data_IF_379613273006
#
_entry.id   IF_379613273006
#
_cell.length_a   1.000
_cell.length_b   1.000
_cell.length_c   1.000
_cell.angle_alpha   90.00
_cell.angle_beta   90.00
_cell.angle_gamma   90.00
#
_symmetry.space_group_name_H-M   'P 1'
#
loop_
_entity.id
_entity.type
_entity.pdbx_description
1 polymer ?
#
# COMPACT_ATOMS: atom_id res chain seq x y z
N UNK A 1 -18.54 41.84 -7.41
CA UNK A 1 -18.34 40.26 -6.97
C UNK A 1 -18.52 39.14 -6.51
N UNK A 2 -18.01 38.25 -7.89
CA UNK A 2 -18.76 37.41 -8.10
C UNK A 2 -17.69 36.06 -7.85
N UNK A 3 -17.88 35.49 -6.92
CA UNK A 3 -17.45 34.09 -6.55
C UNK A 3 -17.24 32.91 -7.57
N UNK A 4 -15.97 32.97 -7.93
CA UNK A 4 -16.49 31.17 -9.41
C UNK A 4 -16.20 30.33 -8.22
N UNK A 5 -16.94 29.60 -8.38
CA UNK A 5 -17.03 28.21 -7.57
C UNK A 5 -17.05 26.93 -8.79
N UNK A 6 -15.45 26.72 -9.00
CA UNK A 6 -15.43 26.00 -9.69
C UNK A 6 -15.93 24.21 -8.92
N UNK A 7 -16.84 23.54 -10.31
CA UNK A 7 -17.02 22.38 -9.74
C UNK A 7 -16.40 21.29 -9.62
N UNK A 8 -16.11 20.34 -8.40
CA UNK A 8 -15.62 19.16 -8.28
C UNK A 8 -16.31 18.49 -8.91
N UNK A 9 -15.05 17.85 -10.14
CA UNK A 9 -15.59 16.79 -11.14
C UNK A 9 -15.00 15.62 -10.21
N UNK A 10 -15.91 14.72 -10.37
CA UNK A 10 -16.41 13.57 -9.74
C UNK A 10 -15.48 12.40 -10.48
N UNK A 11 -14.57 11.77 -10.12
CA UNK A 11 -13.85 11.05 -10.58
C UNK A 11 -14.71 9.33 -10.45
N UNK A 12 -15.30 9.74 -11.68
CA UNK A 12 -15.61 8.32 -11.82
C UNK A 12 -15.00 7.34 -11.93
N UNK A 13 -14.68 6.16 -11.17
CA UNK A 13 -13.82 4.78 -11.25
C UNK A 13 -15.34 4.43 -12.28
N UNK A 14 -15.03 4.32 -13.66
CA UNK A 14 -15.78 3.85 -14.85
C UNK A 14 -15.74 2.41 -14.49
N UNK A 15 -16.72 1.23 -13.53
CA UNK A 15 -16.71 0.12 -13.60
C UNK A 15 -17.55 0.14 -14.58
N UNK A 16 -17.55 0.04 -15.63
CA UNK A 16 -18.05 -0.31 -17.11
C UNK A 16 -19.85 -0.98 -17.05
N UNK A 17 -20.45 -0.19 -16.96
CA UNK A 17 -21.94 -0.39 -17.12
C UNK A 17 -22.66 0.67 -18.78
N UNK A 18 -21.91 -0.40 -19.38
CA UNK A 18 -22.18 -0.15 -20.53
C UNK A 18 -22.51 -1.74 -21.95
N UNK A 19 -23.85 -1.82 -22.16
CA UNK A 19 -24.41 -2.76 -22.91
C UNK A 19 -23.26 -3.21 -23.54
N UNK A 20 -22.85 -4.81 -23.89
CA UNK A 20 -21.84 -5.83 -24.78
C UNK A 20 -20.61 -5.79 -24.02
N UNK A 21 -20.25 -6.25 -22.59
CA UNK A 21 -19.61 -6.67 -22.22
C UNK A 21 -19.56 -8.05 -22.85
N UNK A 22 -18.79 -8.82 -23.32
CA UNK A 22 -18.14 -10.24 -23.06
C UNK A 22 -17.47 -9.93 -22.02
N UNK A 23 -18.36 -11.06 -21.21
CA UNK A 23 -17.80 -11.81 -19.69
C UNK A 23 -16.62 -12.03 -19.66
N UNK A 24 -15.63 -10.86 -19.64
CA UNK A 24 -14.21 -11.42 -18.90
C UNK A 24 -14.20 -11.97 -17.87
N UNK A 25 -14.13 -13.41 -17.83
CA UNK A 25 -14.29 -13.81 -16.53
C UNK A 25 -13.17 -13.07 -15.18
N UNK A 26 -14.54 -12.88 -14.12
CA UNK A 26 -13.63 -12.34 -12.75
C UNK A 26 -12.41 -13.09 -12.40
N UNK A 27 -11.32 -12.07 -12.64
CA UNK A 27 -10.35 -12.31 -12.14
C UNK A 27 -9.84 -13.38 -11.01
N UNK A 28 -9.67 -14.59 -11.27
CA UNK A 28 -10.05 -15.55 -9.63
C UNK A 28 -8.73 -15.32 -9.27
N UNK A 29 -8.60 -14.34 -7.96
CA UNK A 29 -7.75 -13.95 -6.60
C UNK A 29 -7.24 -15.07 -6.04
N UNK A 30 -6.29 -15.64 -6.26
CA UNK A 30 -5.96 -16.60 -4.85
C UNK A 30 -6.05 -16.26 -3.79
N UNK A 31 -6.30 -16.92 -2.75
CA UNK A 31 -6.82 -16.89 -1.00
C UNK A 31 -5.28 -16.58 -0.82
N UNK A 32 -5.39 -15.81 0.48
CA UNK A 32 -4.32 -14.73 0.85
C UNK A 32 -3.39 -16.28 1.41
N UNK A 33 -3.66 -16.61 1.97
CA UNK A 33 -2.78 -18.25 2.78
C UNK A 33 -3.20 -19.32 2.00
N UNK A 34 -2.73 -20.70 1.80
CA UNK A 34 -2.67 -21.93 1.41
C UNK A 34 -3.77 -22.80 2.56
N UNK A 35 -3.88 -22.01 3.49
CA UNK A 35 -4.37 -22.99 4.00
C UNK A 35 -5.04 -22.16 5.63
N UNK A 36 -6.27 -22.51 6.13
CA UNK A 36 -6.92 -21.92 7.72
C UNK A 36 -6.14 -21.45 8.49
N UNK A 37 -6.09 -19.64 8.18
CA UNK A 37 -4.44 -19.23 8.68
C UNK A 37 -5.54 -18.56 9.95
N UNK A 38 -4.76 -17.62 11.20
CA UNK A 38 -5.07 -17.12 12.00
C UNK A 38 -6.07 -15.47 11.14
N UNK A 39 -6.84 -14.98 12.13
CA UNK A 39 -7.11 -13.56 11.68
C UNK A 39 -6.52 -12.71 12.14
N UNK A 40 -5.69 -11.52 11.68
CA UNK A 40 -4.89 -10.61 12.07
C UNK A 40 -5.33 -9.16 11.55
N UNK A 41 -6.39 -8.85 12.47
CA UNK A 41 -6.98 -7.56 12.03
C UNK A 41 -5.65 -6.14 12.47
N UNK A 42 -6.12 -5.24 11.04
CA UNK A 42 -4.84 -4.47 11.54
C UNK A 42 -3.59 -4.82 10.59
N UNK A 43 -3.61 -6.02 10.49
CA UNK A 43 -2.30 -6.19 9.49
C UNK A 43 -2.28 -5.86 7.97
N UNK A 44 -1.74 -5.56 7.41
CA UNK A 44 -1.56 -5.32 5.91
C UNK A 44 -1.16 -6.69 5.18
N UNK A 45 -2.06 -7.23 4.70
CA UNK A 45 -1.96 -8.68 4.62
C UNK A 45 -1.82 -8.78 2.98
N UNK A 46 -1.94 -7.97 1.82
CA UNK A 46 -1.42 -7.41 0.69
C UNK A 46 -1.93 -6.01 0.08
N UNK A 47 -0.67 -6.02 -0.63
CA UNK A 47 -0.87 -5.06 -2.02
C UNK A 47 -0.50 -4.85 -3.50
N UNK A 48 -1.32 -3.71 -3.78
CA UNK A 48 -1.62 -3.90 -5.46
C UNK A 48 -0.80 -2.98 -6.23
N UNK A 49 -0.43 -3.23 -7.47
CA UNK A 49 0.08 -2.05 -8.01
C UNK A 49 -0.93 -1.85 -9.23
N UNK A 50 -1.29 -0.64 -9.14
CA UNK A 50 -1.78 0.35 -10.01
C UNK A 50 -1.19 0.53 -11.22
N UNK A 51 -0.92 0.26 -12.41
CA UNK A 51 -0.05 0.69 -13.36
C UNK A 51 -0.73 0.62 -14.88
N UNK A 52 -0.27 1.82 -15.71
CA UNK A 52 -0.63 2.28 -17.48
C UNK A 52 0.39 1.26 -18.23
N UNK A 53 1.41 0.66 -17.43
CA UNK A 53 2.30 -0.42 -17.73
C UNK A 53 2.61 -1.87 -17.29
N UNK A 54 1.96 -2.79 -17.05
CA UNK A 54 2.15 -3.90 -16.72
C UNK A 54 3.40 -4.81 -16.87
N UNK A 55 3.62 -4.23 -18.06
CA UNK A 55 4.77 -5.16 -18.62
C UNK A 55 6.20 -4.23 -17.81
N UNK A 56 6.28 -2.73 -18.15
CA UNK A 56 7.65 -2.43 -17.41
C UNK A 56 7.42 -2.12 -15.72
N UNK A 57 6.46 -2.16 -15.39
CA UNK A 57 6.41 -2.69 -14.27
C UNK A 57 6.99 -4.00 -13.51
N UNK A 58 6.60 -5.17 -14.01
CA UNK A 58 6.86 -6.78 -13.47
C UNK A 58 8.40 -6.82 -14.18
N UNK A 59 8.76 -6.37 -15.25
CA UNK A 59 10.43 -6.26 -15.36
C UNK A 59 11.25 -5.30 -14.27
N UNK A 60 10.51 -4.37 -14.19
CA UNK A 60 11.14 -3.58 -12.91
C UNK A 60 11.45 -4.50 -11.64
N UNK A 61 10.00 -4.72 -11.50
CA UNK A 61 10.60 -5.46 -10.02
C UNK A 61 11.10 -6.89 -9.72
N UNK A 62 11.24 -7.88 -10.93
CA UNK A 62 11.69 -8.94 -11.11
C UNK A 62 13.53 -9.05 -11.22
N UNK A 63 13.57 -7.82 -12.14
CA UNK A 63 14.92 -7.25 -12.00
C UNK A 63 15.59 -6.78 -10.37
N UNK A 64 14.39 -6.32 -9.59
CA UNK A 64 15.03 -5.59 -8.60
C UNK A 64 14.89 -6.37 -7.81
N UNK A 65 13.96 -6.82 -7.28
CA UNK A 65 13.68 -7.53 -6.21
C UNK A 65 13.96 -9.43 -6.31
N UNK A 66 13.99 -9.79 -7.34
CA UNK A 66 13.33 -11.09 -7.53
C UNK A 66 12.31 -11.48 -8.15
N UNK A 67 11.41 -10.73 -7.66
CA UNK A 67 10.26 -11.10 -7.79
C UNK A 67 9.68 -11.81 -8.70
N UNK A 68 8.92 -12.78 -9.08
CA UNK A 68 8.29 -13.83 -10.41
C UNK A 68 7.02 -13.24 -10.71
N UNK A 69 5.80 -13.15 -12.07
CA UNK A 69 4.52 -12.78 -11.98
C UNK A 69 4.14 -13.64 -12.71
N UNK A 70 2.64 -14.48 -12.01
CA UNK A 70 2.22 -15.53 -12.86
C UNK A 70 0.54 -14.58 -13.29
N UNK A 71 0.58 -14.61 -14.49
CA UNK A 71 -1.04 -13.87 -14.97
C UNK A 71 -2.27 -14.84 -14.20
N UNK A 72 -3.36 -13.66 -14.38
CA UNK A 72 -4.39 -14.75 -13.99
C UNK A 72 -5.76 -13.57 -14.30
N UNK A 73 -5.79 -13.64 -15.56
CA UNK A 73 -6.74 -12.93 -16.41
C UNK A 73 -6.40 -11.52 -16.66
N UNK A 74 -6.84 -10.65 -16.36
CA UNK A 74 -6.26 -9.14 -16.04
C UNK A 74 -5.18 -8.61 -14.81
N UNK A 75 -5.11 -9.61 -14.34
CA UNK A 75 -4.53 -9.53 -12.73
C UNK A 75 -3.24 -10.30 -13.15
N UNK A 76 -1.75 -10.13 -12.84
CA UNK A 76 -1.01 -10.45 -12.35
C UNK A 76 -0.31 -10.74 -10.94
N UNK A 77 -0.46 -11.82 -10.07
CA UNK A 77 0.29 -11.93 -8.94
C UNK A 77 1.56 -12.09 -8.87
N UNK A 78 2.38 -11.19 -8.50
CA UNK A 78 3.64 -11.20 -7.78
C UNK A 78 4.07 -12.24 -6.47
N UNK A 79 5.47 -12.92 -6.58
CA UNK A 79 5.83 -13.71 -5.60
C UNK A 79 6.84 -13.54 -5.64
N UNK A 80 7.47 -13.43 -4.08
CA UNK A 80 8.92 -14.04 -3.76
C UNK A 80 8.94 -15.27 -3.41
N UNK A 81 9.78 -16.03 -3.79
CA UNK A 81 10.28 -17.45 -3.88
C UNK A 81 8.66 -18.05 -4.33
N UNK A 82 8.03 -18.71 -3.26
CA UNK A 82 6.45 -19.94 -3.50
C UNK A 82 5.44 -18.25 -2.41
N UNK A 83 6.06 -17.66 -1.93
CA UNK A 83 5.04 -17.03 -1.38
C UNK A 83 4.58 -15.46 -2.53
N UNK A 84 2.99 -15.92 -2.32
CA UNK A 84 2.39 -14.96 -3.02
C UNK A 84 2.28 -12.83 -2.08
N UNK A 85 2.85 -12.38 -2.97
CA UNK A 85 3.07 -11.09 -2.09
C UNK A 85 1.78 -9.94 -2.27
N UNK A 86 1.80 -9.42 -3.81
CA UNK A 86 1.01 -8.69 -4.74
C UNK A 86 0.15 -9.06 -5.98
N UNK A 87 -0.74 -7.86 -6.12
CA UNK A 87 -0.95 -8.03 -7.62
C UNK A 87 -0.67 -6.88 -8.34
N UNK A 88 -0.74 -7.12 -9.50
CA UNK A 88 -0.49 -6.03 -10.89
C UNK A 88 -1.30 -6.08 -11.16
N UNK A 89 -2.31 -4.79 -11.88
CA UNK A 89 -3.43 -4.97 -12.99
C UNK A 89 -3.23 -3.45 -13.66
N UNK A 90 -3.52 -3.63 -14.81
CA UNK A 90 -3.37 -2.35 -15.74
C UNK A 90 -4.84 -1.45 -15.16
N UNK A 91 -4.09 -0.20 -15.53
CA UNK A 91 -5.40 0.85 -15.42
C UNK A 91 -5.41 2.00 -16.42
N UNK A 92 -5.79 2.32 -17.58
CA UNK A 92 -5.36 3.22 -18.43
C UNK A 92 -5.55 4.94 -17.75
N UNK A 93 -4.55 5.38 -17.72
CA UNK A 93 -3.98 6.74 -17.13
C UNK A 93 -5.27 7.51 -17.79
N UNK A 94 -6.25 7.81 -16.74
CA UNK A 94 -6.93 9.17 -17.17
C UNK A 94 -6.02 10.53 -17.88
N UNK A 95 -6.94 10.99 -18.71
CA UNK A 95 -6.58 12.07 -19.75
C UNK A 95 -6.02 13.25 -19.12
N UNK A 96 -6.79 13.65 -18.15
CA UNK A 96 -6.84 14.62 -17.05
C UNK A 96 -5.37 14.58 -16.16
N UNK A 97 -4.72 13.56 -16.38
CA UNK A 97 -3.07 13.25 -15.62
C UNK A 97 -3.08 13.19 -13.91
N UNK A 98 -4.67 13.01 -13.59
CA UNK A 98 -5.03 13.05 -11.95
C UNK A 98 -4.42 11.77 -11.67
N UNK A 99 -4.24 10.88 -12.24
CA UNK A 99 -4.05 8.99 -11.75
C UNK A 99 -2.80 8.65 -12.20
N UNK A 100 -1.54 8.65 -10.84
CA UNK A 100 -0.98 8.06 -11.34
C UNK A 100 -0.45 7.33 -11.10
N UNK A 101 0.42 5.99 -11.30
CA UNK A 101 0.32 4.72 -11.00
C UNK A 101 0.89 4.56 -9.67
N UNK A 102 0.48 3.43 -8.96
CA UNK A 102 0.53 3.43 -7.25
C UNK A 102 0.49 2.19 -6.63
N UNK A 103 1.31 2.26 -5.15
CA UNK A 103 0.80 1.40 -5.00
C UNK A 103 -0.03 1.10 -3.77
N UNK A 104 -0.61 0.52 -3.48
CA UNK A 104 -1.63 0.57 -2.05
C UNK A 104 -1.82 -0.88 -1.57
N UNK A 105 -1.86 -0.94 -0.36
CA UNK A 105 -2.07 -2.19 0.84
C UNK A 105 -3.14 -2.77 1.00
N UNK A 106 -4.22 -3.53 1.44
CA UNK A 106 -4.95 -4.14 2.16
C UNK A 106 -4.92 -4.23 3.23
N UNK A 107 -5.55 -3.84 4.23
CA UNK A 107 -5.58 -3.91 5.94
C UNK A 107 -6.47 -5.04 6.02
N UNK A 108 -6.58 -5.75 6.80
CA UNK A 108 -6.80 -7.16 7.42
C UNK A 108 -8.05 -6.56 8.25
N UNK A 109 -9.62 -6.52 8.12
CA UNK A 109 -10.56 -5.96 9.11
C UNK A 109 -11.42 -7.37 9.80
N UNK A 110 -12.05 -7.35 10.79
CA UNK A 110 -12.94 -7.92 11.48
C UNK A 110 -14.98 -8.14 10.34
N UNK A 111 -14.71 -6.82 9.63
CA UNK A 111 -16.08 -6.89 9.25
C UNK A 111 -15.84 -5.51 8.07
N UNK A 112 -15.98 -6.19 6.67
CA UNK A 112 -15.37 -5.10 5.74
C UNK A 112 -17.07 -3.59 6.04
N UNK A 113 -18.09 -3.73 6.07
CA UNK A 113 -19.44 -3.10 5.79
C UNK A 113 -18.88 -2.07 6.91
N UNK A 114 -18.49 -2.68 8.38
CA UNK A 114 -17.96 -1.68 9.39
C UNK A 114 -16.73 -0.52 9.38
N UNK A 115 -16.27 -0.71 8.57
CA UNK A 115 -14.88 -0.38 8.02
C UNK A 115 -14.73 0.42 6.74
N UNK A 116 -15.76 -0.10 5.89
CA UNK A 116 -16.43 1.43 4.84
C UNK A 116 -17.59 2.31 5.83
N UNK A 117 -18.75 1.90 6.64
CA UNK A 117 -19.17 2.76 7.35
C UNK A 117 -18.14 3.96 8.40
N UNK A 118 -17.79 3.19 8.88
CA UNK A 118 -16.05 4.43 9.41
C UNK A 118 -15.28 5.18 8.96
N UNK A 119 -14.77 4.56 7.71
CA UNK A 119 -14.69 5.81 6.97
C UNK A 119 -15.23 6.70 5.96
N UNK A 120 -16.34 6.13 5.47
CA UNK A 120 -17.35 7.30 5.49
C UNK A 120 -17.82 8.34 6.64
N UNK A 121 -17.89 8.18 7.54
CA UNK A 121 -18.08 8.86 8.81
C UNK A 121 -16.84 9.58 9.13
N UNK A 122 -16.24 9.47 8.84
CA UNK A 122 -15.11 10.12 9.18
C UNK A 122 -14.12 11.06 8.01
N UNK A 123 -14.70 11.42 7.03
CA UNK A 123 -14.31 12.29 5.88
C UNK A 123 -14.08 11.25 4.54
N UNK A 124 -13.40 9.76 4.73
CA UNK A 124 -13.19 9.36 4.08
C UNK A 124 -14.51 8.54 2.50
N UNK A 125 -13.70 8.02 1.45
CA UNK A 125 -14.61 7.68 0.21
C UNK A 125 -14.30 6.31 0.07
N UNK A 126 -15.74 5.69 -0.45
CA UNK A 126 -15.94 4.40 -0.58
C UNK A 126 -15.40 4.07 -2.69
N UNK A 127 -14.27 3.72 -3.23
CA UNK A 127 -13.93 3.94 -4.64
C UNK A 127 -14.19 2.30 -5.14
N UNK A 128 -14.79 1.29 -4.74
CA UNK A 128 -15.14 0.24 -4.83
C UNK A 128 -15.64 -0.77 -3.35
N UNK A 129 -17.07 -0.55 -3.59
CA UNK A 129 -17.90 -0.85 -2.75
C UNK A 129 -17.47 -2.86 -2.14
N UNK A 130 -17.73 -2.96 -1.01
CA UNK A 130 -17.49 -4.05 -0.55
C UNK A 130 -18.27 -5.68 -1.92
N UNK A 131 -17.30 -6.42 -1.72
CA UNK A 131 -17.39 -7.63 -2.85
C UNK A 131 -16.95 -8.93 -2.10
N UNK A 132 -17.45 -9.73 -2.77
CA UNK A 132 -17.13 -11.35 -2.09
C UNK A 132 -16.72 -11.67 -3.35
N UNK A 133 -15.21 -12.52 -3.09
CA UNK A 133 -14.16 -12.39 -3.84
C UNK A 133 -14.10 -14.60 -3.31
N UNK A 134 -14.46 -15.14 -4.01
CA UNK A 134 -14.50 -16.94 -3.92
C UNK A 134 -13.25 -17.48 -3.16
N UNK A 135 -12.16 -17.02 -3.22
CA UNK A 135 -11.00 -17.66 -2.89
C UNK A 135 -10.62 -16.42 -1.92
N UNK A 136 -10.37 -15.53 -1.90
CA UNK A 136 -10.17 -13.77 -1.37
C UNK A 136 -11.08 -13.71 -0.17
N UNK A 137 -11.87 -13.71 -0.04
CA UNK A 137 -13.14 -13.52 0.81
C UNK A 137 -13.77 -11.71 0.73
N UNK A 138 -13.91 -11.17 1.38
CA UNK A 138 -15.01 -9.74 1.13
C UNK A 138 -13.64 -8.66 1.55
N UNK A 139 -13.58 -7.83 0.23
CA UNK A 139 -12.98 -6.82 0.33
C UNK A 139 -13.77 -5.13 -0.40
N UNK A 140 -13.36 -4.26 -0.12
CA UNK A 140 -13.31 -3.41 -0.50
C UNK A 140 -12.32 -2.20 -0.97
N UNK A 141 -11.96 -1.38 -1.80
CA UNK A 141 -10.96 -0.01 -1.74
C UNK A 141 -11.53 1.47 -1.48
N UNK A 142 -11.20 1.82 -0.60
CA UNK A 142 -11.06 3.14 -0.03
C UNK A 142 -10.41 4.17 -0.30
N UNK A 143 -10.64 5.25 0.03
CA UNK A 143 -9.68 6.44 0.25
C UNK A 143 -10.08 6.52 1.45
N UNK A 144 -8.68 7.36 2.44
CA UNK A 144 -9.05 8.51 3.55
C UNK A 144 -9.49 9.77 3.35
N UNK A 145 -9.50 10.54 3.85
CA UNK A 145 -9.81 11.73 3.93
C UNK A 145 -9.22 13.30 3.61
N UNK A 146 -7.80 12.50 2.91
CA UNK A 146 -6.95 13.38 2.53
C UNK A 146 -6.96 12.72 1.37
N UNK A 147 -7.56 11.17 0.60
CA UNK A 147 -7.50 10.99 -0.52
C UNK A 147 -6.65 9.67 0.16
N UNK A 148 -5.78 9.11 0.32
CA UNK A 148 -5.09 8.14 0.30
C UNK A 148 -5.57 6.86 0.18
N UNK A 149 -5.16 5.84 -0.78
CA UNK A 149 -6.08 4.94 -1.19
C UNK A 149 -5.43 4.07 -0.47
N UNK A 150 -6.09 2.79 0.01
CA UNK A 150 -6.51 1.78 1.03
C UNK A 150 -7.41 0.31 0.61
N UNK A 151 -6.93 -0.81 0.39
CA UNK A 151 -8.06 -1.55 0.25
C UNK A 151 -8.31 -1.97 2.35
N UNK A 152 -9.58 -2.72 2.17
CA UNK A 152 -9.67 -3.55 3.43
C UNK A 152 -10.18 -4.99 3.18
N UNK A 153 -9.94 -5.78 3.93
CA UNK A 153 -10.24 -7.68 3.41
C UNK A 153 -10.37 -7.84 4.76
N UNK A 154 -11.74 -9.14 4.62
CA UNK A 154 -12.26 -9.71 5.45
C UNK A 154 -11.63 -11.51 4.39
N UNK A 155 -10.62 -11.99 4.63
CA UNK A 155 -9.95 -13.49 4.10
C UNK A 155 -10.75 -14.38 4.40
N UNK A 156 -11.00 -15.43 3.42
CA UNK A 156 -11.96 -16.05 3.52
C UNK A 156 -11.24 -17.24 3.99
N UNK A 157 -9.51 -17.44 4.25
CA UNK A 157 -8.46 -18.11 3.87
C UNK A 157 -7.83 -18.35 5.37
N UNK A 158 -8.32 -17.08 6.04
CA UNK A 158 -6.97 -16.67 7.16
C UNK A 158 -6.30 -15.35 6.67
N UNK A 159 -5.12 -15.05 7.31
CA UNK A 159 -4.20 -13.95 6.98
C UNK A 159 -2.73 -14.22 6.92
N UNK A 160 -1.80 -14.03 6.45
CA UNK A 160 -0.58 -14.49 6.50
C UNK A 160 -0.10 -14.20 7.44
N UNK A 161 0.49 -15.17 8.46
CA UNK A 161 1.53 -15.33 9.47
C UNK A 161 2.42 -13.63 9.98
N UNK A 162 2.80 -13.78 10.96
CA UNK A 162 3.91 -12.84 11.23
C UNK A 162 5.04 -13.91 10.54
N UNK A 163 6.13 -12.99 9.89
CA UNK A 163 7.30 -13.80 10.09
C UNK A 163 8.39 -13.18 10.00
N UNK A 164 9.61 -13.06 10.14
CA UNK A 164 10.65 -12.68 10.00
C UNK A 164 10.73 -12.30 8.09
N UNK A 165 10.49 -10.78 7.58
CA UNK A 165 10.77 -10.75 6.38
C UNK A 165 12.09 -10.94 6.02
N UNK A 166 12.05 -11.62 4.50
CA UNK A 166 13.44 -11.82 3.94
C UNK A 166 13.71 -10.85 2.84
N UNK A 167 14.83 -10.54 2.16
CA UNK A 167 14.98 -9.59 1.12
C UNK A 167 13.69 -9.86 0.51
N UNK A 168 13.32 -8.86 0.05
CA UNK A 168 12.16 -9.20 -1.47
C UNK A 168 10.86 -9.19 -0.94
N UNK A 169 10.80 -9.27 0.50
CA UNK A 169 9.32 -9.59 1.38
C UNK A 169 8.70 -8.15 1.68
N UNK A 170 7.84 -7.64 2.13
CA UNK A 170 6.98 -6.18 2.74
C UNK A 170 7.65 -6.79 3.81
N UNK A 171 7.78 -5.34 4.08
CA UNK A 171 8.49 -5.19 5.67
C UNK A 171 7.86 -3.79 6.49
N UNK A 172 7.40 -3.00 5.80
CA UNK A 172 6.44 -1.74 6.36
C UNK A 172 5.68 -1.60 5.71
N UNK A 173 4.85 -0.48 5.97
CA UNK A 173 4.06 0.28 5.57
C UNK A 173 3.73 1.48 6.56
N UNK A 174 3.94 2.44 5.76
CA UNK A 174 3.99 4.15 6.31
C UNK A 174 2.60 4.76 5.65
N UNK A 175 2.32 5.88 6.19
CA UNK A 175 1.28 6.38 5.51
C UNK A 175 1.65 7.68 5.82
N UNK A 176 1.72 9.02 5.04
CA UNK A 176 2.43 10.42 4.23
C UNK A 176 1.35 10.88 4.71
N UNK A 177 0.72 11.98 5.12
CA UNK A 177 -0.28 12.85 5.96
C UNK A 177 0.09 13.76 6.05
N UNK A 178 -0.93 15.01 5.90
CA UNK A 178 -1.06 16.27 5.95
C UNK A 178 -1.44 16.48 7.82
N UNK A 179 -2.11 15.59 8.01
CA UNK A 179 -2.45 16.03 9.52
C UNK A 179 -2.26 14.09 9.91
N UNK A 180 -0.81 13.87 10.58
CA UNK A 180 -0.18 12.92 11.04
C UNK A 180 -1.52 12.58 12.28
N UNK A 181 -2.11 12.79 12.86
CA UNK A 181 -3.17 13.03 14.31
C UNK A 181 -4.62 12.44 13.22
N UNK A 182 -5.03 13.37 12.84
CA UNK A 182 -6.29 13.07 12.26
C UNK A 182 -6.44 11.72 11.23
N UNK A 183 -5.29 11.40 10.44
CA UNK A 183 -4.87 10.37 10.16
C UNK A 183 -4.88 8.93 10.86
N UNK A 184 -4.43 9.19 11.84
CA UNK A 184 -3.86 8.24 13.07
C UNK A 184 -5.57 7.60 13.35
N UNK A 185 -6.13 8.71 13.57
CA UNK A 185 -7.80 8.46 14.76
C UNK A 185 -8.73 7.92 13.29
N UNK A 186 -8.77 8.83 11.97
CA UNK A 186 -8.88 7.67 10.89
C UNK A 186 -8.93 6.13 10.74
N UNK A 187 -7.94 5.53 11.01
CA UNK A 187 -7.29 4.65 10.50
C UNK A 187 -7.29 3.46 11.78
N UNK A 188 -7.77 4.43 13.58
CA UNK A 188 -8.11 3.81 14.51
C UNK A 188 -9.65 3.39 14.06
N UNK A 189 -10.48 4.26 13.38
CA UNK A 189 -12.40 3.95 13.49
C UNK A 189 -12.24 2.69 12.73
N UNK A 190 -10.95 2.44 11.83
CA UNK A 190 -11.67 1.85 10.05
C UNK A 190 -11.27 0.25 11.06
N UNK A 191 -10.46 0.46 11.31
CA UNK A 191 -9.25 -1.29 11.69
C UNK A 191 -8.91 -1.31 12.89
N UNK A 192 -9.46 -0.53 14.09
CA UNK A 192 -9.79 -0.85 15.75
C UNK A 192 -8.15 -0.53 16.00
N UNK A 193 -7.04 -0.10 14.81
CA UNK A 193 -5.82 0.47 16.15
C UNK A 193 -5.87 1.24 17.25
N UNK A 194 -4.85 0.60 18.07
CA UNK A 194 -4.44 1.38 19.19
C UNK A 194 -2.88 2.51 18.15
N UNK A 195 -3.40 3.56 19.01
CA UNK A 195 -2.65 5.14 18.48
C UNK A 195 -1.60 5.43 19.24
N UNK A 196 -0.16 4.87 18.59
CA UNK A 196 1.18 5.66 20.07
C UNK A 196 1.59 6.72 19.44
N UNK A 197 1.74 7.40 20.24
CA UNK A 197 2.64 8.76 19.78
C UNK A 197 3.63 8.60 19.73
N UNK A 198 4.63 8.62 18.51
CA UNK A 198 5.94 8.13 18.41
C UNK A 198 7.13 9.15 19.64
N UNK A 199 7.81 8.70 20.58
CA UNK A 199 8.43 9.15 21.32
C UNK A 199 10.09 9.03 21.13
N UNK A 200 10.54 8.71 19.70
CA UNK A 200 11.49 8.28 19.21
C UNK A 200 12.34 9.63 18.80
N UNK A 201 13.27 10.62 19.33
CA UNK A 201 14.30 11.41 19.25
C UNK A 201 14.51 11.82 17.80
N UNK A 202 14.48 10.69 16.79
CA UNK A 202 14.78 10.88 15.50
C UNK A 202 13.69 11.76 14.51
N UNK A 203 12.28 11.22 15.22
CA UNK A 203 10.85 12.01 14.45
C UNK A 203 10.82 11.16 13.18
N UNK A 204 11.11 9.97 12.62
CA UNK A 204 10.99 9.70 11.73
C UNK A 204 9.58 9.30 11.54
N UNK A 205 8.62 9.05 12.27
CA UNK A 205 7.33 8.49 12.28
C UNK A 205 6.60 9.98 13.00
N UNK A 206 5.22 10.15 13.52
CA UNK A 206 4.38 10.74 14.46
C UNK A 206 4.16 10.26 15.43
N UNK A 207 3.20 8.62 14.23
CA UNK A 207 2.24 7.90 15.42
C UNK A 207 2.97 6.75 14.79
N UNK A 208 2.00 5.12 15.98
CA UNK A 208 2.34 4.41 15.50
C UNK A 208 0.87 3.36 15.75
N UNK A 209 0.49 2.43 14.40
CA UNK A 209 -0.24 2.46 14.51
C UNK A 209 -0.26 0.73 14.94
N UNK A 210 -1.13 0.14 16.01
CA UNK A 210 -0.37 -1.28 16.92
C UNK A 210 -2.31 -1.71 16.41
N UNK A 211 -2.06 -3.41 16.69
CA UNK A 211 -2.99 -4.16 16.51
C UNK A 211 -2.80 -5.35 17.38
N UNK A 212 -3.26 -5.72 18.22
CA UNK A 212 -3.00 -7.00 18.88
C UNK A 212 -1.93 -7.16 19.42
N UNK A 213 -0.97 -6.22 20.26
CA UNK A 213 0.33 -5.54 20.88
C UNK A 213 1.55 -5.98 19.87
N UNK A 214 1.10 -5.52 18.00
CA UNK A 214 2.14 -5.81 17.25
C UNK A 214 1.75 -4.45 16.74
N UNK A 215 2.93 -3.39 16.01
CA UNK A 215 3.23 -2.21 15.41
C UNK A 215 3.04 -2.81 13.84
N UNK A 216 1.92 -1.98 13.33
CA UNK A 216 1.59 -2.64 12.05
C UNK A 216 1.77 -1.32 11.27
N UNK A 217 1.93 -0.26 11.43
CA UNK A 217 2.41 0.49 10.38
C UNK A 217 3.02 2.26 11.24
N UNK A 218 3.16 2.86 10.64
CA UNK A 218 3.20 4.19 11.26
C UNK A 218 3.10 5.31 10.26
N UNK A 219 2.25 6.26 10.66
CA UNK A 219 2.27 7.43 10.37
C UNK A 219 3.27 8.68 10.44
N UNK A 220 3.38 9.45 9.50
CA UNK A 220 4.16 10.81 9.39
C UNK A 220 3.40 11.63 9.17
N UNK A 221 3.55 13.04 9.43
CA UNK A 221 3.76 14.24 8.90
C UNK A 221 4.22 14.82 7.38
N UNK A 222 3.84 14.82 6.52
CA UNK A 222 4.29 15.57 5.50
C UNK A 222 4.80 16.79 5.20
N UNK A 223 6.09 17.35 5.28
CA UNK A 223 6.83 18.61 5.98
C UNK A 223 6.18 19.69 4.65
N UNK A 224 5.65 20.84 4.79
CA UNK A 224 5.22 21.66 3.66
C UNK A 224 5.87 22.38 3.02
N UNK A 225 7.72 21.77 3.37
CA UNK A 225 8.35 21.97 1.71
C UNK A 225 7.86 20.84 0.84
N UNK A 226 7.12 19.84 1.19
CA UNK A 226 6.61 18.86 0.02
C UNK A 226 5.70 18.68 -0.20
N UNK A 227 5.21 19.91 -1.07
CA UNK A 227 3.73 20.24 -1.51
C UNK A 227 3.27 19.52 -2.61
N UNK A 228 4.19 18.82 -3.08
CA UNK A 228 3.82 18.21 -4.16
C UNK A 228 3.79 16.57 -4.00
N UNK A 229 4.06 16.13 -2.63
CA UNK A 229 3.73 14.65 -2.12
C UNK A 229 2.14 14.80 -2.24
N UNK A 230 1.39 13.72 -2.17
CA UNK A 230 0.04 13.88 -1.81
C UNK A 230 0.20 12.57 -0.86
N UNK A 231 -0.78 12.93 -0.03
CA UNK A 231 -1.37 11.85 1.21
C UNK A 231 -1.34 10.45 0.36
N UNK A 232 -0.52 9.25 1.19
CA UNK A 232 -0.35 8.12 0.41
C UNK A 232 0.23 7.28 1.48
N UNK A 233 -0.43 6.23 1.19
CA UNK A 233 0.48 4.73 1.62
C UNK A 233 1.63 4.47 0.84
N UNK A 234 2.75 4.26 1.55
CA UNK A 234 4.11 4.30 1.19
C UNK A 234 5.02 2.42 1.85
N UNK A 235 4.50 1.30 0.95
CA UNK A 235 4.93 0.18 1.43
C UNK A 235 6.47 -0.16 1.33
N UNK A 236 6.96 -0.77 2.13
CA UNK A 236 8.67 -0.69 2.25
C UNK A 236 8.83 -2.26 2.04
N UNK A 237 9.86 -2.56 0.95
CA UNK A 237 9.93 -3.72 1.19
C UNK A 237 11.87 -3.83 1.65
N UNK A 238 12.20 -5.10 2.38
CA UNK A 238 13.21 -5.53 2.95
C UNK A 238 14.25 -5.60 1.99
N UNK A 239 15.30 -5.14 2.09
CA UNK A 239 17.00 -4.98 0.66
C UNK A 239 17.71 -5.18 1.72
N UNK A 240 18.68 -6.62 1.19
CA UNK A 240 19.94 -6.22 2.11
C UNK A 240 20.93 -5.14 1.98
N UNK A 241 20.62 -4.07 1.07
CA UNK A 241 21.32 -3.01 0.75
C UNK A 241 20.54 -1.88 0.26
N UNK A 242 20.06 -0.56 0.81
CA UNK A 242 19.45 0.22 0.43
C UNK A 242 19.82 0.96 -0.94
N UNK A 243 21.07 1.40 -0.83
CA UNK A 243 22.45 2.22 -1.57
C UNK A 243 22.07 1.22 -3.00
N UNK A 244 22.36 0.40 -2.90
CA UNK A 244 22.96 -0.37 -4.03
C UNK A 244 21.20 -0.75 -4.58
N UNK A 245 20.53 -0.78 -3.34
CA UNK A 245 19.02 -1.03 -4.74
C UNK A 245 18.55 0.20 -5.36
N UNK A 246 18.95 1.11 -4.38
CA UNK A 246 18.63 2.71 -4.92
C UNK A 246 19.24 2.71 -6.53
N UNK A 247 20.65 2.84 -6.46
CA UNK A 247 21.69 2.39 -7.78
C UNK A 247 20.85 1.56 -8.65
N UNK A 248 20.67 0.36 -8.23
CA UNK A 248 19.91 -0.78 -9.26
C UNK A 248 18.56 -0.11 -10.06
N UNK A 249 17.79 0.41 -8.98
CA UNK A 249 16.54 1.11 -9.48
C UNK A 249 16.90 2.07 -10.96
N UNK A 250 17.99 2.99 -10.39
CA UNK A 250 18.20 3.56 -11.88
C UNK A 250 18.45 3.34 -12.84
N UNK A 251 19.48 2.10 -13.22
CA UNK A 251 20.14 1.46 -14.44
C UNK A 251 18.94 0.77 -14.58
N UNK A 252 17.85 0.06 -14.11
CA UNK A 252 16.32 0.05 -14.82
C UNK A 252 15.49 0.69 -14.98
N UNK A 253 16.10 1.85 -15.15
CA UNK A 253 15.31 3.14 -15.91
C UNK A 253 14.02 3.56 -14.58
N UNK A 254 13.96 3.31 -13.46
CA UNK A 254 13.33 3.69 -12.33
C UNK A 254 13.86 5.54 -12.06
N UNK A 255 13.26 5.78 -10.67
CA UNK A 255 14.14 7.08 -10.02
C UNK A 255 14.06 6.87 -8.67
N UNK A 256 15.53 7.40 -7.94
CA UNK A 256 15.51 7.67 -6.77
C UNK A 256 14.82 8.81 -6.03
N UNK A 257 13.82 8.59 -5.10
CA UNK A 257 13.20 10.26 -4.76
C UNK A 257 13.80 10.60 -3.73
N UNK A 258 14.19 9.36 -2.68
CA UNK A 258 15.02 9.83 -1.46
C UNK A 258 16.16 8.80 -1.37
N UNK A 259 16.82 10.06 -1.42
CA UNK A 259 18.60 8.79 -1.44
C UNK A 259 18.87 8.38 0.02
N UNK A 260 19.32 7.63 0.73
CA UNK A 260 19.94 6.73 1.67
C UNK A 260 20.60 7.98 1.95
N UNK A 261 20.16 8.69 3.27
CA UNK A 261 21.10 9.65 3.88
C UNK A 261 21.15 8.86 5.90
N UNK A 262 22.66 9.11 6.28
CA UNK A 262 22.71 8.72 7.89
C UNK A 262 21.42 9.38 8.36
N UNK A 263 20.89 10.34 8.28
CA UNK A 263 19.77 10.85 9.10
C UNK A 263 18.62 10.52 8.86
N UNK A 264 18.46 9.06 7.81
CA UNK A 264 17.18 8.56 7.67
C UNK A 264 17.08 7.21 8.14
N UNK A 265 17.18 6.72 8.75
CA UNK A 265 17.43 5.70 9.81
C UNK A 265 18.65 4.74 8.74
N UNK A 266 20.28 6.02 9.61
CA UNK A 266 21.51 5.61 9.47
C UNK A 266 21.94 4.85 7.72
N UNK A 267 20.90 6.12 7.07
CA UNK A 267 21.25 5.39 5.38
C UNK A 267 20.32 4.13 5.46
N UNK A 268 19.89 3.44 5.76
CA UNK A 268 19.16 2.25 5.48
C UNK A 268 18.17 2.28 4.83
N UNK A 269 17.47 3.57 4.71
CA UNK A 269 16.66 3.74 3.74
C UNK A 269 16.54 4.41 2.61
N UNK A 270 15.93 3.76 1.62
CA UNK A 270 15.54 4.86 0.13
C UNK A 270 13.89 4.43 -0.08
N UNK A 271 13.64 5.37 -0.72
CA UNK A 271 12.43 5.83 -1.83
C UNK A 271 12.63 5.80 -3.32
N UNK A 272 12.31 4.30 -4.17
CA UNK A 272 12.21 4.57 -5.50
C UNK A 272 10.88 4.72 -5.77
N UNK A 273 11.19 5.13 -7.63
CA UNK A 273 9.97 4.98 -7.86
C UNK A 273 10.49 3.98 -9.14
N UNK A 274 9.25 3.26 -9.62
CA UNK A 274 9.52 2.32 -11.25
C UNK A 274 9.10 3.12 -12.09
N UNK A 275 9.26 2.47 -13.35
CA UNK A 275 9.61 3.42 -14.52
C UNK A 275 8.42 3.76 -14.93
N UNK A 276 7.28 3.55 -14.31
CA UNK A 276 5.88 3.69 -14.61
C UNK A 276 5.54 4.77 -13.74
N UNK A 277 6.00 5.05 -12.51
CA UNK A 277 6.28 6.50 -11.49
C UNK A 277 5.63 5.94 -10.35
N UNK A 278 5.19 4.60 -9.59
CA UNK A 278 4.90 3.82 -8.69
C UNK A 278 5.86 4.03 -7.57
N UNK A 279 5.86 4.87 -6.35
CA UNK A 279 6.79 5.10 -5.40
C UNK A 279 6.64 3.76 -4.29
N UNK A 280 7.59 3.30 -4.37
CA UNK A 280 7.87 2.25 -2.89
C UNK A 280 9.31 2.48 -2.15
N UNK A 281 9.48 2.65 -1.01
CA UNK A 281 10.50 2.41 -0.15
C UNK A 281 11.08 1.11 0.13
N UNK A 282 12.44 0.91 -0.08
CA UNK A 282 13.70 -0.25 0.26
C UNK A 282 14.17 -0.10 1.52
N UNK A 283 14.09 -0.71 2.50
CA UNK A 283 14.64 -0.73 3.77
C UNK A 283 15.66 -1.72 4.10
N UNK A 284 16.93 -1.78 4.73
CA UNK A 284 17.62 -2.77 5.69
C UNK A 284 17.17 -3.24 6.86
N UNK A 285 17.26 -4.04 6.88
CA UNK A 285 16.89 -4.87 8.55
C UNK A 285 17.61 -5.68 8.63
N UNK A 286 18.31 -5.51 9.83
CA UNK A 286 19.08 -6.21 10.73
C UNK A 286 18.30 -7.11 11.66
N UNK A 287 18.55 -7.97 11.87
CA UNK A 287 18.32 -8.88 13.51
C UNK A 287 18.78 -8.04 14.63
N UNK A 288 19.75 -7.41 14.54
CA UNK A 288 20.58 -6.88 15.66
C UNK A 288 19.72 -5.39 16.19
N UNK A 289 18.89 -4.92 15.10
CA UNK A 289 17.72 -4.00 15.64
C UNK A 289 16.53 -4.54 16.49
N UNK A 290 16.69 -5.67 17.00
CA UNK A 290 15.53 -6.25 17.85
C UNK A 290 16.31 -6.62 19.06
N UNK A 291 17.66 -6.61 18.94
CA UNK A 291 18.23 -7.03 20.61
C UNK A 291 18.07 -5.70 21.42
N UNK A 292 17.76 -4.66 20.88
CA UNK A 292 17.74 -2.90 21.44
C UNK A 292 16.39 -3.02 22.00
N UNK A 293 15.30 -3.56 21.75
CA UNK A 293 14.06 -3.55 22.26
C UNK A 293 13.62 -4.10 23.56
N UNK A 294 14.45 -3.63 25.05
CA UNK A 294 14.18 -4.23 25.78
C UNK A 294 13.02 -3.21 26.84
#
# INVERSE_FOLDING_TARGET
>A
MSGLRLPWSVISLVLISGSLATHAAEPKLPPLTTADGPRLPGKFVWADLVTDDVAAARKFYSQLFGWFFRDCGNYAIGYNDDRPLCGVFHRTRPTDGKAEPRWFGYISVRNVDRAERSAIGDGGRILAAARKMAARGEQAILADSEGALFGVVKSSSGDPEDFLAEPGDWIWMELLSRDARAAAEFYRGVAGYEVVASTNSNRLSDYVLVSEGYARATVRTLSNANTHVQPTWLPFVRVKNAGESAERARQLGGKVLVEPKPELFEGRVAVIADPTGAAIGVMEWSEQALKGVK
#
